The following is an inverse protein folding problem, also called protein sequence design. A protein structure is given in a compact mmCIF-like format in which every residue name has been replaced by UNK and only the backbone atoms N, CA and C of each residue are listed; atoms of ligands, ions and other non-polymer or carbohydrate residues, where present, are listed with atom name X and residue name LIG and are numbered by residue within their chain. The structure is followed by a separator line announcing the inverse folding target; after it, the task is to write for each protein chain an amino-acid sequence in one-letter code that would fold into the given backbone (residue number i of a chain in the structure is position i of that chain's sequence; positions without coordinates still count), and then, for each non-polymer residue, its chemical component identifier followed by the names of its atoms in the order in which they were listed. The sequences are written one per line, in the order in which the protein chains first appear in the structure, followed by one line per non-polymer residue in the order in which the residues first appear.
data_IF_690287087254
#
_entry.id   IF_690287087254
#
_cell.length_a   1.000
_cell.length_b   1.000
_cell.length_c   1.000
_cell.angle_alpha   90.00
_cell.angle_beta   90.00
_cell.angle_gamma   90.00
#
_symmetry.space_group_name_H-M   'P 1'
#
loop_
_entity.id
_entity.type
_entity.pdbx_description
1 polymer ?
#
# COMPACT_ATOMS: atom_id res chain seq x y z
N UNK A 1 12.38 -12.86 17.76
CA UNK A 1 11.39 -13.75 17.03
C UNK A 1 11.01 -12.66 15.98
N UNK A 2 10.40 -11.45 15.58
CA UNK A 2 9.89 -10.81 14.71
C UNK A 2 11.46 -10.56 13.34
N UNK A 3 12.16 -9.65 14.18
CA UNK A 3 13.29 -10.08 13.19
C UNK A 3 13.75 -10.83 12.19
N UNK A 4 14.14 -12.02 13.05
CA UNK A 4 14.18 -13.47 12.53
C UNK A 4 13.39 -13.75 11.13
N UNK A 5 12.11 -13.57 11.65
CA UNK A 5 10.98 -13.88 10.51
C UNK A 5 11.06 -13.14 9.83
N UNK A 6 11.27 -11.67 9.94
CA UNK A 6 11.38 -10.90 8.15
C UNK A 6 12.50 -11.32 7.56
N UNK A 7 13.71 -11.49 8.13
CA UNK A 7 14.99 -11.77 7.42
C UNK A 7 14.81 -12.77 6.93
N UNK A 8 14.67 -13.93 7.60
CA UNK A 8 13.84 -15.28 6.85
C UNK A 8 12.93 -15.29 5.38
N UNK A 9 12.01 -14.43 5.65
CA UNK A 9 11.24 -14.03 4.36
C UNK A 9 11.93 -13.76 3.19
N UNK A 10 12.86 -12.55 3.59
CA UNK A 10 13.73 -11.70 2.80
C UNK A 10 14.56 -12.80 2.23
N UNK A 11 14.99 -13.82 2.69
CA UNK A 11 15.92 -14.38 2.30
C UNK A 11 15.34 -15.92 1.48
N UNK A 12 14.12 -16.00 1.62
CA UNK A 12 13.68 -16.57 1.09
C UNK A 12 13.48 -16.44 -0.58
N UNK A 13 13.09 -15.11 -0.70
CA UNK A 13 12.88 -14.34 -1.88
C UNK A 13 14.20 -13.78 -2.51
N UNK A 14 15.36 -13.56 -1.88
CA UNK A 14 16.50 -12.55 -2.17
C UNK A 14 16.69 -12.99 -3.76
N UNK A 15 16.58 -13.89 -4.63
CA UNK A 15 16.84 -13.84 -5.91
C UNK A 15 15.99 -13.80 -7.00
N UNK A 16 14.51 -13.75 -6.29
CA UNK A 16 13.37 -13.76 -6.87
C UNK A 16 12.95 -12.02 -7.49
N UNK A 17 13.39 -11.31 -8.34
CA UNK A 17 13.01 -10.16 -8.50
C UNK A 17 11.35 -9.38 -8.48
N UNK A 18 10.54 -10.55 -8.76
CA UNK A 18 9.00 -10.32 -9.09
C UNK A 18 8.42 -10.84 -7.90
N UNK A 19 8.83 -10.75 -6.42
CA UNK A 19 8.35 -10.77 -5.07
C UNK A 19 8.39 -9.31 -4.54
N UNK A 20 7.05 -8.88 -4.13
CA UNK A 20 6.67 -7.96 -3.13
C UNK A 20 6.66 -8.11 -1.57
N UNK A 21 7.43 -7.87 -1.27
CA UNK A 21 7.40 -7.75 0.48
C UNK A 21 6.37 -6.62 1.25
N UNK A 22 5.52 -6.85 1.70
CA UNK A 22 4.47 -6.38 2.49
C UNK A 22 4.23 -6.77 3.95
N UNK A 23 4.36 -5.74 4.75
CA UNK A 23 3.74 -6.26 6.22
C UNK A 23 2.59 -7.28 6.45
N UNK A 24 1.35 -7.45 6.08
CA UNK A 24 0.11 -8.47 6.43
C UNK A 24 -0.64 -8.17 5.01
N UNK A 25 -1.25 -9.14 4.72
CA UNK A 25 -3.17 -8.16 4.37
C UNK A 25 -3.93 -7.71 5.78
N UNK A 26 -4.31 -6.61 5.26
CA UNK A 26 -5.72 -6.15 6.26
C UNK A 26 -4.21 -5.54 7.17
N UNK A 27 -3.60 -4.77 7.02
CA UNK A 27 -2.61 -4.55 8.23
C UNK A 27 -3.10 -2.85 8.75
N UNK A 28 -3.46 -2.90 10.21
CA UNK A 28 -3.88 -1.51 10.56
C UNK A 28 -3.22 -1.63 12.17
N UNK A 29 -1.88 -2.34 11.62
CA UNK A 29 -1.43 -2.27 12.92
C UNK A 29 -0.39 -0.52 13.04
N UNK A 30 0.25 -0.42 14.77
CA UNK A 30 0.96 0.67 15.11
C UNK A 30 2.00 1.25 14.50
N UNK A 31 2.31 2.49 13.94
CA UNK A 31 3.55 3.13 13.31
C UNK A 31 4.85 2.14 13.29
N UNK A 32 5.23 1.71 15.23
CA UNK A 32 6.34 1.82 15.49
C UNK A 32 6.65 0.38 14.99
N UNK A 33 5.70 -0.64 14.87
CA UNK A 33 5.85 -1.94 14.20
C UNK A 33 6.15 -1.85 12.47
N UNK A 34 5.62 -0.99 11.80
CA UNK A 34 5.82 -0.77 10.73
C UNK A 34 7.14 0.18 10.32
N UNK A 35 7.46 0.79 11.03
CA UNK A 35 9.17 1.53 11.37
C UNK A 35 10.15 0.43 11.59
N UNK A 36 9.93 -0.38 12.64
CA UNK A 36 10.55 -1.80 13.16
C UNK A 36 10.79 -2.40 11.82
N UNK A 37 9.51 -2.63 11.03
CA UNK A 37 9.49 -3.59 9.85
C UNK A 37 10.47 -3.40 9.03
N UNK A 38 10.34 -2.08 8.23
CA UNK A 38 11.33 -0.97 7.28
C UNK A 38 12.80 -1.00 7.75
N UNK A 39 13.25 -0.51 8.86
CA UNK A 39 14.48 -0.49 9.85
C UNK A 39 15.26 -2.09 9.18
N UNK A 40 14.16 -2.87 9.49
CA UNK A 40 14.80 -4.69 9.38
C UNK A 40 15.08 -4.67 8.05
N UNK A 41 14.58 -4.34 7.08
CA UNK A 41 14.73 -4.75 5.41
C UNK A 41 15.64 -3.80 4.87
N UNK A 42 15.71 -2.44 5.78
CA UNK A 42 17.13 -1.27 5.32
C UNK A 42 18.33 -2.10 5.81
N UNK A 43 18.34 -2.91 7.15
CA UNK A 43 19.62 -3.50 7.46
C UNK A 43 19.93 -4.65 6.77
N UNK A 44 18.48 -5.43 6.25
CA UNK A 44 18.96 -6.86 5.04
C UNK A 44 19.67 -6.16 4.14
N UNK A 45 18.77 -5.38 3.38
CA UNK A 45 19.84 -4.88 2.19
C UNK A 45 21.19 -4.50 1.96
N UNK A 46 21.62 -3.36 3.02
CA UNK A 46 23.03 -3.03 3.36
C UNK A 46 24.04 -4.00 4.25
N UNK A 47 23.73 -5.35 4.28
CA UNK A 47 24.45 -6.59 5.25
C UNK A 47 24.49 -7.08 3.48
N UNK A 48 23.87 -7.62 2.80
CA UNK A 48 22.92 -8.94 1.92
C UNK A 48 23.82 -7.93 0.25
N UNK A 49 23.54 -6.75 0.06
CA UNK A 49 24.02 -5.73 -1.10
C UNK A 49 22.69 -6.11 -2.02
N UNK A 50 21.66 -6.74 -1.93
CA UNK A 50 20.61 -7.32 -2.49
C UNK A 50 19.29 -6.42 -1.78
N UNK A 51 18.31 -6.58 -3.18
CA UNK A 51 17.26 -5.19 -3.07
C UNK A 51 15.74 -6.25 -2.96
N UNK A 52 14.83 -5.89 -1.87
CA UNK A 52 13.81 -6.41 -1.77
C UNK A 52 12.56 -5.00 -2.55
N UNK A 53 11.80 -5.73 -3.26
CA UNK A 53 10.60 -4.72 -3.42
C UNK A 53 9.66 -4.49 -2.85
N UNK A 54 9.46 -3.24 -1.91
CA UNK A 54 8.77 -3.00 -0.74
C UNK A 54 7.54 -2.38 -1.45
N UNK A 55 6.03 -3.24 -0.59
CA UNK A 55 4.97 -2.06 -0.53
C UNK A 55 4.87 -1.98 0.59
N UNK A 56 4.36 -0.33 0.46
CA UNK A 56 3.63 0.33 1.70
C UNK A 56 1.86 0.27 1.98
N UNK A 57 1.47 -1.00 2.53
CA UNK A 57 -0.43 -0.98 2.67
C UNK A 57 -0.60 -0.96 4.05
N UNK A 58 -0.75 0.60 4.66
CA UNK A 58 -1.26 0.54 5.83
C UNK A 58 -2.19 1.54 6.19
N UNK A 59 -2.87 1.85 6.94
CA UNK A 59 -3.87 3.07 7.41
C UNK A 59 -3.04 4.05 6.93
N UNK A 60 -3.57 5.17 6.20
CA UNK A 60 -3.44 6.55 6.08
C UNK A 60 -2.33 7.61 6.88
N UNK A 61 -2.88 7.52 8.22
CA UNK A 61 -1.62 8.17 9.26
C UNK A 61 -0.32 7.56 9.28
N UNK A 62 -0.17 6.32 9.24
CA UNK A 62 0.59 5.55 9.05
C UNK A 62 1.43 5.27 8.15
N UNK A 63 0.76 5.36 6.80
CA UNK A 63 1.06 5.51 5.80
C UNK A 63 2.20 6.89 5.09
N UNK A 64 1.89 8.35 5.45
CA UNK A 64 1.99 9.34 5.40
C UNK A 64 3.20 9.47 6.77
N UNK A 65 3.14 9.08 7.76
CA UNK A 65 4.36 9.35 9.01
C UNK A 65 4.98 8.35 8.05
N UNK A 66 5.14 6.96 7.83
CA UNK A 66 6.26 6.53 6.75
C UNK A 66 6.91 7.10 5.42
N UNK A 67 6.12 8.11 4.64
CA UNK A 67 6.28 9.05 3.83
C UNK A 67 6.97 10.21 3.88
N UNK A 68 6.77 10.74 5.27
CA UNK A 68 7.39 11.90 5.60
C UNK A 68 9.09 11.70 6.57
N UNK A 69 8.92 10.32 7.22
CA UNK A 69 10.35 10.13 7.21
C UNK A 69 11.53 9.84 5.79
N UNK A 70 12.40 10.73 5.59
CA UNK A 70 13.06 10.56 4.69
C UNK A 70 13.79 8.58 4.51
N UNK A 71 14.14 8.42 5.18
CA UNK A 71 15.40 7.12 5.63
C UNK A 71 14.14 6.15 5.36
N UNK A 72 12.75 5.95 5.74
CA UNK A 72 12.16 5.03 5.37
C UNK A 72 11.16 4.88 4.32
N UNK A 73 10.99 6.44 3.67
CA UNK A 73 10.43 6.52 2.38
C UNK A 73 11.47 5.68 1.29
N UNK A 74 12.84 5.39 1.36
CA UNK A 74 13.79 4.98 1.09
C UNK A 74 13.81 3.67 0.32
N UNK A 75 13.30 2.99 1.32
CA UNK A 75 13.15 1.72 1.51
C UNK A 75 11.85 1.86 0.34
N UNK A 76 10.64 2.67 0.43
CA UNK A 76 9.67 1.93 0.10
C UNK A 76 9.74 1.88 -1.26
N UNK A 77 9.19 0.79 -2.34
CA UNK A 77 9.31 1.30 -3.73
C UNK A 77 7.40 1.57 -4.04
N UNK A 78 6.81 1.28 -3.52
CA UNK A 78 5.32 1.08 -3.62
C UNK A 78 3.94 1.63 -2.29
N UNK A 79 3.12 2.35 -2.59
CA UNK A 79 2.26 2.83 -1.90
C UNK A 79 1.09 2.60 -2.41
N UNK A 80 0.40 1.43 -1.67
CA UNK A 80 -0.45 0.72 -1.90
C UNK A 80 -1.49 0.88 -1.01
N UNK A 81 -2.65 1.65 -1.22
CA UNK A 81 -3.71 2.44 -1.11
C UNK A 81 -5.07 1.32 -0.72
N UNK A 82 -5.05 0.98 0.22
CA UNK A 82 -6.13 -0.58 0.47
C UNK A 82 -7.05 -0.19 1.91
N UNK A 83 -6.31 0.30 3.04
CA UNK A 83 -7.07 0.63 4.38
C UNK A 83 -7.73 1.97 4.18
N UNK A 84 -7.75 3.04 3.25
CA UNK A 84 -8.38 4.41 3.59
C UNK A 84 -9.02 4.30 2.13
N UNK A 85 -10.08 5.46 1.90
CA UNK A 85 -10.31 6.31 0.79
C UNK A 85 -11.01 7.53 1.46
N UNK A 86 -11.05 8.26 -0.01
CA UNK A 86 -11.88 9.46 0.60
C UNK A 86 -13.16 9.68 0.07
N UNK A 87 -13.90 10.47 0.80
CA UNK A 87 -15.24 10.87 0.99
C UNK A 87 -15.16 11.93 0.55
N UNK A 88 -16.85 12.32 -0.02
CA UNK A 88 -16.98 13.84 -0.09
C UNK A 88 -17.13 14.28 0.65
N UNK A 89 -17.44 14.11 2.06
CA UNK A 89 -17.24 15.23 3.53
C UNK A 89 -16.03 14.78 4.55
N UNK A 90 -14.81 13.97 3.22
CA UNK A 90 -13.78 13.99 4.05
C UNK A 90 -12.84 12.91 3.73
N UNK A 91 -12.32 12.14 4.48
CA UNK A 91 -11.33 11.00 5.08
C UNK A 91 -12.18 9.72 5.44
N UNK A 92 -12.25 8.53 4.93
CA UNK A 92 -12.52 7.25 5.94
C UNK A 92 -10.89 6.59 5.73
N UNK A 93 -10.68 6.52 7.00
CA UNK A 93 -9.29 6.41 7.32
C UNK A 93 -9.02 5.55 8.87
N UNK A 94 -9.00 4.62 9.68
CA UNK A 94 -8.69 4.13 10.46
C UNK A 94 -7.56 4.41 10.94
N UNK A 95 -7.14 4.92 12.25
CA UNK A 95 -6.25 4.95 12.75
C UNK A 95 -5.19 3.76 13.40
N UNK A 96 -4.10 3.87 12.85
CA UNK A 96 -2.95 2.77 12.77
C UNK A 96 -2.73 2.55 14.28
N UNK A 97 -2.91 1.18 14.65
CA UNK A 97 -2.85 0.42 16.12
C UNK A 97 -4.39 0.17 16.84
N UNK A 98 -5.12 0.77 15.91
CA UNK A 98 -6.45 0.09 16.76
C UNK A 98 -6.87 -1.54 16.30
N UNK A 99 -6.06 -2.09 15.74
CA UNK A 99 -6.26 -3.66 15.55
C UNK A 99 -7.33 -4.27 15.20
N UNK A 100 -8.05 -3.63 13.96
CA UNK A 100 -9.22 -4.05 13.53
C UNK A 100 -9.19 -5.22 13.07
N UNK A 101 -9.95 -6.46 13.35
CA UNK A 101 -10.28 -7.70 12.94
C UNK A 101 -10.59 -7.14 11.48
N UNK A 102 -10.09 -7.97 10.29
CA UNK A 102 -9.96 -7.78 9.05
C UNK A 102 -11.94 -7.52 8.28
N UNK A 103 -12.57 -8.30 9.30
CA UNK A 103 -13.86 -8.51 9.32
C UNK A 103 -14.35 -6.57 9.32
N UNK A 104 -13.78 -6.20 10.99
CA UNK A 104 -14.24 -4.93 10.99
C UNK A 104 -13.76 -3.47 10.45
N UNK A 105 -12.67 -3.73 10.29
CA UNK A 105 -12.29 -2.89 8.82
C UNK A 105 -12.97 -3.15 7.76
N UNK A 106 -13.37 -4.22 6.61
CA UNK A 106 -14.11 -4.37 5.23
C UNK A 106 -15.68 -4.22 5.48
N UNK A 107 -16.09 -4.07 6.79
CA UNK A 107 -16.93 -3.77 6.75
C UNK A 107 -17.55 -1.45 7.03
N UNK A 108 -16.33 -1.33 8.08
CA UNK A 108 -16.63 -0.06 8.05
C UNK A 108 -15.66 0.78 6.42
N UNK A 109 -15.22 -0.04 5.62
CA UNK A 109 -14.95 0.28 4.76
C UNK A 109 -16.02 0.48 3.19
N UNK A 110 -16.80 0.06 3.61
CA UNK A 110 -18.20 0.27 2.67
C UNK A 110 -17.92 0.08 1.48
N UNK A 111 -16.96 -0.53 0.96
CA UNK A 111 -16.07 -0.72 -0.36
C UNK A 111 -17.29 -0.06 -1.37
N UNK A 112 -18.67 -0.66 -1.77
CA UNK A 112 -19.67 -0.33 -2.32
C UNK A 112 -19.84 1.45 -2.90
N UNK A 113 -19.00 2.13 -2.38
CA UNK A 113 -19.59 3.67 -2.11
C UNK A 113 -18.18 4.78 -2.18
N UNK A 114 -17.33 4.04 -2.79
CA UNK A 114 -16.39 4.78 -3.33
C UNK A 114 -16.54 5.57 -4.65
N UNK A 115 -16.66 6.87 -4.87
CA UNK A 115 -16.60 7.37 -6.48
C UNK A 115 -15.23 7.09 -7.14
N UNK A 116 -15.77 7.82 -8.47
CA UNK A 116 -14.41 7.63 -9.45
C UNK A 116 -13.33 8.97 -9.06
N UNK A 117 -14.02 10.60 -8.77
CA UNK A 117 -13.05 10.56 -7.98
C UNK A 117 -12.57 11.30 -6.89
N UNK A 118 -12.88 10.03 -5.73
CA UNK A 118 -12.26 9.40 -4.46
C UNK A 118 -11.17 8.90 -4.67
N UNK A 119 -11.50 8.07 -5.79
CA UNK A 119 -10.38 7.08 -6.17
C UNK A 119 -9.49 7.75 -6.83
N UNK A 120 -9.56 8.34 -8.05
CA UNK A 120 -8.48 9.44 -8.62
C UNK A 120 -7.42 10.22 -7.36
N UNK A 121 -8.95 11.12 -6.83
CA UNK A 121 -7.83 12.13 -5.76
C UNK A 121 -6.94 11.48 -4.67
N UNK A 122 -7.18 9.78 -4.38
CA UNK A 122 -6.26 9.03 -3.57
C UNK A 122 -4.78 8.95 -4.32
N UNK A 123 -5.27 8.30 -5.26
CA UNK A 123 -3.55 7.71 -6.66
C UNK A 123 -3.21 9.09 -6.78
N UNK A 124 -3.70 9.91 -7.55
CA UNK A 124 -3.22 11.59 -7.67
C UNK A 124 -2.69 12.11 -6.99
N UNK A 125 -2.90 12.26 -5.13
CA UNK A 125 -2.18 12.80 -4.27
C UNK A 125 -0.52 12.27 -4.37
N UNK A 126 -0.77 11.05 -4.56
CA UNK A 126 0.60 10.44 -4.09
C UNK A 126 1.67 10.45 -5.12
N UNK A 127 0.59 10.25 -6.32
CA UNK A 127 1.70 10.50 -7.61
C UNK A 127 2.53 11.77 -7.76
N UNK A 128 1.58 12.95 -7.18
CA UNK A 128 2.56 13.95 -7.15
C UNK A 128 3.62 14.20 -6.23
N UNK A 129 3.23 14.03 -4.71
CA UNK A 129 4.07 13.60 -3.80
C UNK A 129 5.33 13.03 -3.60
N UNK A 130 4.92 11.82 -4.88
CA UNK A 130 6.47 10.85 -4.55
C UNK A 130 6.08 10.05 -6.44
N UNK A 131 6.38 10.92 -7.40
CA UNK A 131 6.33 10.54 -8.75
C UNK A 131 7.48 9.22 -9.28
N UNK A 132 8.49 8.96 -8.10
CA UNK A 132 9.49 7.92 -8.38
C UNK A 132 8.35 6.38 -8.24
N UNK A 133 8.09 6.35 -7.32
CA UNK A 133 7.07 5.83 -6.40
C UNK A 133 5.67 4.94 -7.20
N UNK A 134 5.80 3.60 -7.03
CA UNK A 134 4.63 2.62 -7.95
C UNK A 134 3.26 3.61 -6.78
N UNK A 135 2.13 3.88 -7.60
CA UNK A 135 1.13 3.64 -6.53
C UNK A 135 -0.12 2.93 -7.03
N UNK A 136 -0.64 2.40 -6.45
CA UNK A 136 -1.77 1.20 -6.53
C UNK A 136 -2.73 1.74 -5.60
N UNK A 137 -4.19 1.05 -5.87
CA UNK A 137 -5.08 1.28 -5.22
C UNK A 137 -6.14 -0.15 -5.51
N UNK A 138 -6.43 -0.74 -4.38
CA UNK A 138 -7.29 -1.63 -4.42
C UNK A 138 -8.86 -1.96 -4.88
N UNK A 139 -8.63 -1.72 -6.11
CA UNK A 139 -10.25 -1.26 -7.52
C UNK A 139 -10.76 -3.00 -7.53
N UNK A 140 -10.19 -3.81 -6.71
CA UNK A 140 -10.84 -5.37 -7.38
C UNK A 140 -12.49 -5.53 -7.35
N UNK A 141 -12.86 -4.96 -6.81
CA UNK A 141 -14.58 -5.00 -6.21
C UNK A 141 -15.02 -3.81 -6.89
N UNK A 142 -14.51 -2.73 -7.63
CA UNK A 142 -15.13 -1.86 -8.22
C UNK A 142 -14.19 -1.70 -9.82
N UNK A 143 -15.23 -2.12 -10.71
CA UNK A 143 -14.71 -2.20 -12.03
C UNK A 143 -14.69 -0.75 -13.06
N UNK A 144 -15.50 0.63 -12.18
CA UNK A 144 -15.18 1.44 -12.93
C UNK A 144 -13.91 1.93 -11.91
N UNK A 145 -13.62 2.06 -10.96
CA UNK A 145 -12.04 2.75 -10.16
C UNK A 145 -10.75 2.09 -11.17
N UNK A 146 -10.69 1.19 -11.98
CA UNK A 146 -9.79 0.73 -12.16
C UNK A 146 -9.08 2.10 -13.35
N UNK A 147 -10.13 2.93 -14.48
CA UNK A 147 -10.21 4.00 -15.10
C UNK A 147 -9.55 4.88 -14.22
N UNK A 148 -10.18 5.53 -13.07
CA UNK A 148 -9.51 6.57 -11.97
C UNK A 148 -8.33 5.86 -11.75
N UNK A 149 -8.11 5.16 -11.37
CA UNK A 149 -6.25 4.46 -10.98
C UNK A 149 -5.42 5.28 -12.03
N UNK A 150 -5.96 4.61 -13.66
CA UNK A 150 -5.38 4.82 -14.57
C UNK A 150 -4.79 6.31 -14.79
N UNK A 151 -6.06 7.03 -14.59
CA UNK A 151 -6.23 7.99 -15.24
C UNK A 151 -4.83 9.35 -14.03
N UNK A 152 -5.07 9.20 -13.07
CA UNK A 152 -4.51 9.66 -11.51
C UNK A 152 -2.82 9.16 -12.36
N UNK A 153 -2.53 8.58 -12.95
CA UNK A 153 -1.14 7.79 -13.24
C UNK A 153 -0.87 6.82 -12.13
N UNK A 154 -2.03 6.04 -11.35
CA UNK A 154 -1.40 4.71 -10.66
C UNK A 154 -0.83 3.72 -11.52
N UNK A 155 -0.84 2.45 -10.64
CA UNK A 155 -0.62 1.54 -11.21
C UNK A 155 -0.98 0.47 -11.16
N UNK A 156 -1.16 -0.67 -11.87
CA UNK A 156 -1.81 -1.95 -11.77
C UNK A 156 -2.98 -1.77 -11.57
N UNK A 157 -3.71 -0.95 -12.54
CA UNK A 157 -4.78 -0.95 -12.66
C UNK A 157 -5.93 -1.88 -13.11
N UNK A 158 -6.47 -2.56 -12.33
CA UNK A 158 -8.12 -3.27 -12.60
C UNK A 158 -9.05 -3.06 -13.89
N UNK A 159 -8.83 -2.92 -15.03
CA UNK A 159 -9.31 -2.32 -15.56
C UNK A 159 -10.28 -3.57 -16.46
N UNK A 160 -11.99 -3.17 -15.83
CA UNK A 160 -12.82 -4.28 -16.57
C UNK A 160 -12.92 -4.28 -18.08
N UNK A 161 -12.28 -5.89 -19.03
CA UNK A 161 -12.74 -5.86 -20.08
C UNK A 161 -14.19 -6.73 -20.38
N UNK A 162 -14.53 -6.31 -21.55
CA UNK A 162 -15.50 -7.30 -21.75
C UNK A 162 -15.80 -7.76 -22.84
N UNK A 163 -16.26 -9.37 -23.09
CA UNK A 163 -15.76 -10.19 -24.12
C UNK A 163 -16.03 -9.52 -25.42
N UNK A 164 -16.82 -8.44 -25.73
CA UNK A 164 -17.47 -7.53 -26.34
C UNK A 164 -16.24 -6.33 -26.96
N UNK A 165 -15.39 -6.31 -25.72
CA UNK A 165 -14.74 -4.90 -26.35
C UNK A 165 -13.27 -5.66 -27.17
N UNK A 166 -12.98 -6.38 -27.55
CA UNK A 166 -12.65 -7.68 -28.57
C UNK A 166 -12.74 -8.31 -29.88
#
# INVERSE_FOLDING_TARGET
LHRQYIRQCLNNFADNPNVIQLTSAEFTGPLHFVQFWLDVIAEWEAESGKKAKVALSTTKDVQDAILADPKRAAVVDIIDIRYWHYKTDGIFAPEGGKNMAPRQHMRKMKVGKITFTEAYKAVYEYRQKFPEKAVTFYAQNYPAMGWAVLMAGGSCPVIPCTDKDF
#
